data_IF_331500079460
#
_entry.id   IF_331500079460
#
_cell.length_a   1.000
_cell.length_b   1.000
_cell.length_c   1.000
_cell.angle_alpha   90.00
_cell.angle_beta   90.00
_cell.angle_gamma   90.00
#
_symmetry.space_group_name_H-M   'P 1'
#
loop_
_entity.id
_entity.type
_entity.pdbx_description
1 polymer ?
#
# COMPACT_ATOMS: atom_id res chain seq x y z
N UNK A 1 -16.61 50.24 31.22
CA UNK A 1 -15.05 49.99 30.42
C UNK A 1 -14.89 48.35 30.69
N UNK A 2 -15.86 47.37 30.28
CA UNK A 2 -15.96 46.26 30.47
C UNK A 2 -14.63 45.11 29.71
N UNK A 3 -13.81 45.26 30.32
CA UNK A 3 -12.79 43.62 30.32
C UNK A 3 -13.48 42.36 30.49
N UNK A 4 -14.15 41.97 29.19
CA UNK A 4 -13.90 40.17 29.18
C UNK A 4 -13.68 39.74 27.31
N UNK A 5 -11.90 39.18 27.84
CA UNK A 5 -11.33 38.18 26.96
C UNK A 5 -12.37 37.12 26.73
N UNK A 6 -13.22 36.89 26.08
CA UNK A 6 -13.64 35.56 25.69
C UNK A 6 -13.81 35.49 23.89
N UNK A 7 -13.60 34.50 23.12
CA UNK A 7 -13.63 34.27 21.83
C UNK A 7 -12.79 34.55 20.71
N UNK A 8 -11.47 33.77 21.16
CA UNK A 8 -11.06 32.95 20.80
C UNK A 8 -11.52 31.94 19.47
N UNK A 9 -11.94 32.74 18.66
CA UNK A 9 -12.82 31.06 17.38
C UNK A 9 -11.94 30.82 16.75
N UNK A 10 -11.66 29.24 17.11
CA UNK A 10 -11.68 28.15 16.17
C UNK A 10 -10.96 28.77 14.91
N UNK A 11 -9.98 28.93 14.66
CA UNK A 11 -8.94 28.15 13.04
C UNK A 11 -9.66 26.70 12.76
N UNK A 12 -10.78 26.84 11.97
CA UNK A 12 -11.01 25.51 11.90
C UNK A 12 -10.03 25.09 10.30
N UNK A 13 -9.07 24.40 10.56
CA UNK A 13 -8.34 24.12 9.71
C UNK A 13 -9.49 22.83 8.64
N UNK A 14 -9.69 23.10 7.62
CA UNK A 14 -10.31 22.36 6.89
C UNK A 14 -9.32 21.24 6.49
N UNK A 15 -9.09 20.31 7.42
CA UNK A 15 -9.03 18.80 6.48
C UNK A 15 -9.20 18.46 5.83
N UNK A 16 -8.20 18.60 4.72
CA UNK A 16 -8.45 18.23 3.15
C UNK A 16 -9.09 16.72 3.67
N UNK A 17 -9.75 16.63 2.73
CA UNK A 17 -10.50 14.95 2.51
C UNK A 17 -9.19 14.35 1.87
N UNK A 18 -9.47 13.33 2.19
CA UNK A 18 -8.16 12.25 1.85
C UNK A 18 -8.58 11.58 0.50
N UNK A 19 -8.29 12.19 -0.53
CA UNK A 19 -8.56 12.04 -1.89
C UNK A 19 -8.01 10.28 -1.80
N UNK A 20 -8.92 9.60 -1.80
CA UNK A 20 -9.06 8.34 -2.10
C UNK A 20 -8.47 7.96 -3.31
N UNK A 21 -7.40 7.92 -4.05
CA UNK A 21 -7.52 7.64 -5.64
C UNK A 21 -7.29 5.92 -5.27
N UNK A 22 -9.00 6.19 -6.10
CA UNK A 22 -9.49 4.75 -6.75
C UNK A 22 -7.61 4.20 -7.61
N UNK A 23 -7.50 3.41 -7.68
CA UNK A 23 -6.73 2.65 -8.78
C UNK A 23 -7.10 1.81 -8.94
N UNK A 24 -6.63 1.12 -10.65
CA UNK A 24 -7.17 -0.70 -10.73
C UNK A 24 -5.93 -1.26 -10.73
N UNK A 25 -6.23 -2.59 -9.98
CA UNK A 25 -5.30 -3.48 -9.95
C UNK A 25 -4.66 -3.64 -11.39
N UNK A 26 -3.05 -3.50 -11.94
CA UNK A 26 -2.54 -3.45 -12.99
C UNK A 26 -2.63 -5.60 -13.36
N UNK A 27 -2.39 -6.27 -12.73
CA UNK A 27 -2.57 -7.70 -12.78
C UNK A 27 -4.16 -8.40 -12.64
N UNK A 28 -5.11 -7.67 -12.62
CA UNK A 28 -6.54 -8.72 -11.89
C UNK A 28 -7.67 -7.31 -12.43
N UNK A 29 -7.24 -6.42 -12.85
CA UNK A 29 -8.05 -5.13 -13.26
C UNK A 29 -9.14 -4.71 -12.44
N UNK A 30 -8.85 -5.45 -10.96
CA UNK A 30 -10.26 -4.94 -10.01
C UNK A 30 -9.66 -3.53 -8.98
N UNK A 31 -10.92 -2.63 -9.27
CA UNK A 31 -10.53 -1.51 -8.28
C UNK A 31 -9.75 -1.56 -6.79
N UNK A 32 -9.21 -0.26 -6.25
CA UNK A 32 -8.90 -0.81 -4.72
C UNK A 32 -8.34 0.16 -4.44
N UNK A 33 -8.54 0.47 -2.96
CA UNK A 33 -8.03 1.96 -2.69
C UNK A 33 -6.47 2.06 -2.00
N UNK A 34 -6.23 2.92 -2.59
CA UNK A 34 -4.60 2.96 -2.90
C UNK A 34 -4.50 4.41 -1.68
N UNK A 35 -3.85 4.64 -0.56
CA UNK A 35 -3.82 5.79 0.04
C UNK A 35 -2.50 5.76 0.28
N UNK A 36 -1.90 6.13 -0.40
CA UNK A 36 -0.12 6.15 -0.33
C UNK A 36 -0.05 8.00 0.65
N UNK A 37 -0.75 8.72 0.92
CA UNK A 37 -0.54 9.66 1.77
C UNK A 37 -1.59 9.06 3.34
N UNK A 38 -1.59 8.46 3.45
CA UNK A 38 -2.20 7.50 5.19
C UNK A 38 -1.64 5.87 4.55
N UNK A 39 -0.48 5.54 4.17
CA UNK A 39 -0.30 4.49 3.82
C UNK A 39 -0.76 3.64 4.97
N UNK A 40 -0.54 3.75 6.15
CA UNK A 40 -1.12 2.60 6.84
C UNK A 40 -3.02 1.98 7.00
N UNK A 41 -3.38 2.66 6.08
CA UNK A 41 -5.06 2.77 5.36
C UNK A 41 -4.61 2.12 4.19
N UNK A 42 -3.83 1.98 3.56
CA UNK A 42 -3.45 1.20 2.52
C UNK A 42 -3.82 -0.29 2.44
N UNK A 43 -4.94 -0.97 1.29
CA UNK A 43 -4.45 -2.35 1.06
C UNK A 43 -3.24 -3.27 1.32
N UNK A 44 -1.90 -2.08 1.01
CA UNK A 44 -1.01 -2.99 1.01
C UNK A 44 0.15 -2.79 2.26
N UNK A 45 -0.71 -2.26 3.81
CA UNK A 45 -0.11 -1.65 4.46
C UNK A 45 0.39 -2.94 5.30
N UNK A 46 -0.57 -4.42 5.58
CA UNK A 46 -0.83 -5.43 6.12
C UNK A 46 0.25 -6.47 5.76
N UNK A 47 1.05 -6.46 4.66
CA UNK A 47 2.36 -7.24 4.30
C UNK A 47 3.58 -7.07 5.24
N UNK A 48 3.75 -8.10 5.94
CA UNK A 48 5.87 -7.65 5.91
C UNK A 48 6.22 -8.34 4.88
N UNK A 49 6.96 -7.73 3.99
CA UNK A 49 7.54 -8.35 2.77
C UNK A 49 9.11 -7.68 3.27
N UNK A 50 9.91 -9.01 2.51
CA UNK A 50 10.93 -8.91 2.70
C UNK A 50 11.54 -8.31 1.46
N UNK A 51 13.07 -7.49 1.18
CA UNK A 51 13.63 -7.17 0.34
C UNK A 51 13.40 -7.40 -0.98
N UNK A 52 13.63 -8.86 -0.88
CA UNK A 52 13.75 -9.61 -2.27
C UNK A 52 12.17 -9.79 -2.72
N UNK A 53 11.10 -10.00 -1.66
CA UNK A 53 9.62 -10.11 -2.42
C UNK A 53 9.56 -8.87 -3.24
N UNK A 54 10.14 -7.26 -2.44
CA UNK A 54 9.77 -5.78 -3.15
C UNK A 54 10.28 -5.93 -4.33
N UNK A 55 11.26 -6.44 -4.37
CA UNK A 55 11.99 -6.15 -5.64
C UNK A 55 11.81 -6.90 -6.62
N UNK A 56 10.84 -8.39 -6.20
CA UNK A 56 10.18 -9.20 -7.29
C UNK A 56 9.34 -8.42 -8.00
N UNK A 57 8.48 -8.09 -6.86
CA UNK A 57 7.16 -7.04 -6.84
C UNK A 57 7.20 -5.99 -7.99
N UNK A 58 7.94 -5.14 -7.95
CA UNK A 58 8.67 -4.46 -8.49
C UNK A 58 9.17 -4.42 -9.86
N UNK A 59 10.30 -5.32 -10.16
CA UNK A 59 10.15 -5.92 -11.55
C UNK A 59 9.48 -6.49 -12.15
N UNK A 60 8.02 -6.45 -12.14
CA UNK A 60 6.49 -7.29 -12.86
C UNK A 60 5.80 -6.12 -12.69
N UNK A 61 5.52 -5.06 -11.77
CA UNK A 61 4.79 -4.27 -12.02
C UNK A 61 4.92 -3.16 -11.53
N UNK A 62 4.71 -1.95 -12.75
CA UNK A 62 4.54 -0.72 -12.07
C UNK A 62 4.34 -0.03 -11.24
N UNK A 63 2.81 -0.38 -10.44
CA UNK A 63 2.58 0.50 -10.13
C UNK A 63 1.53 -0.46 -8.95
N UNK A 64 1.10 0.25 -7.78
CA UNK A 64 0.24 -1.00 -6.48
C UNK A 64 -0.89 -1.62 -6.93
N UNK A 65 -0.65 -3.19 -6.11
CA UNK A 65 -1.36 -3.78 -6.56
C UNK A 65 -2.35 -4.23 -5.94
N UNK A 66 -3.29 -4.96 -5.96
CA UNK A 66 -4.48 -5.22 -4.63
C UNK A 66 -3.73 -6.40 -3.24
N UNK A 67 -4.65 -6.45 -2.64
CA UNK A 67 -3.95 -7.77 -1.61
C UNK A 67 -4.32 -8.84 -1.92
N UNK A 68 -5.12 -9.36 -2.80
CA UNK A 68 -5.11 -10.70 -3.15
C UNK A 68 -3.89 -10.81 -4.48
N UNK A 69 -3.59 -9.76 -5.49
CA UNK A 69 -2.65 -9.92 -6.30
C UNK A 69 -0.87 -9.86 -5.66
N UNK A 70 -0.94 -9.29 -4.70
CA UNK A 70 0.30 -9.33 -3.41
C UNK A 70 0.15 -10.55 -2.91
N UNK A 71 -0.40 -11.28 -2.03
CA UNK A 71 -0.74 -12.21 -2.01
C UNK A 71 -0.13 -13.26 -2.97
N UNK A 72 -0.74 -13.36 -3.69
CA UNK A 72 -0.81 -14.83 -5.14
C UNK A 72 0.70 -14.29 -6.08
N UNK A 73 1.46 -13.25 -5.92
CA UNK A 73 2.57 -13.04 -6.14
C UNK A 73 4.01 -12.88 -5.39
N UNK A 74 3.75 -12.89 -4.16
CA UNK A 74 4.37 -13.77 -2.74
C UNK A 74 4.56 -15.01 -2.68
N UNK A 75 3.43 -15.70 -3.08
CA UNK A 75 3.56 -17.29 -3.07
C UNK A 75 4.20 -17.76 -4.10
N UNK A 76 3.89 -17.09 -5.55
CA UNK A 76 4.64 -17.19 -6.62
C UNK A 76 6.05 -17.59 -6.40
N UNK A 77 6.40 -15.74 -5.96
CA UNK A 77 8.21 -15.89 -5.35
C UNK A 77 8.76 -17.01 -5.14
N UNK A 78 8.06 -17.35 -3.58
CA UNK A 78 8.30 -18.36 -2.43
C UNK A 78 8.39 -19.79 -3.02
N UNK A 79 7.38 -20.04 -3.83
CA UNK A 79 7.77 -21.47 -5.09
C UNK A 79 8.74 -21.84 -5.65
N UNK A 80 9.16 -20.52 -6.37
CA UNK A 80 10.67 -20.40 -7.42
C UNK A 80 11.83 -20.33 -6.91
N UNK A 81 11.46 -19.54 -5.43
CA UNK A 81 12.71 -19.44 -4.16
C UNK A 81 12.91 -21.33 -4.07
N UNK A 82 11.79 -21.37 -3.54
CA UNK A 82 12.40 -23.35 -3.33
C UNK A 82 12.87 -24.48 -4.42
N UNK A 83 12.16 -23.78 -5.25
CA UNK A 83 12.71 -24.83 -6.58
C UNK A 83 13.96 -24.42 -6.78
N UNK A 84 14.55 -23.22 -7.08
CA UNK A 84 16.02 -22.83 -7.58
C UNK A 84 16.81 -23.67 -6.12
N UNK A 85 16.46 -23.29 -4.75
CA UNK A 85 17.43 -23.79 -3.91
C UNK A 85 17.01 -25.57 -3.88
N UNK A 86 16.49 -26.23 -4.61
CA UNK A 86 16.46 -27.85 -4.85
C UNK A 86 17.16 -28.02 -5.94
N UNK A 87 16.68 -27.03 -6.94
CA UNK A 87 17.18 -27.38 -8.26
C UNK A 87 18.96 -27.32 -8.73
N UNK A 88 19.80 -26.31 -7.84
CA UNK A 88 20.98 -26.14 -7.44
C UNK A 88 22.07 -26.85 -6.56
N UNK A 89 21.12 -28.00 -6.55
CA UNK A 89 22.14 -29.11 -5.83
C UNK A 89 22.27 -30.45 -6.35
N UNK A 90 22.43 -30.11 -7.83
CA UNK A 90 22.31 -31.55 -8.85
C UNK A 90 23.41 -30.61 -10.16
#
# INVERSE_FOLDING_TARGET
MTHRKLYQSATRHKEGSPKHEIKFCPRCLIKFECKVGSIALCQCSGFSLSTEEKDFISSQFDDCLCRECINLTISEYNTIKIYKSITWSF
#
